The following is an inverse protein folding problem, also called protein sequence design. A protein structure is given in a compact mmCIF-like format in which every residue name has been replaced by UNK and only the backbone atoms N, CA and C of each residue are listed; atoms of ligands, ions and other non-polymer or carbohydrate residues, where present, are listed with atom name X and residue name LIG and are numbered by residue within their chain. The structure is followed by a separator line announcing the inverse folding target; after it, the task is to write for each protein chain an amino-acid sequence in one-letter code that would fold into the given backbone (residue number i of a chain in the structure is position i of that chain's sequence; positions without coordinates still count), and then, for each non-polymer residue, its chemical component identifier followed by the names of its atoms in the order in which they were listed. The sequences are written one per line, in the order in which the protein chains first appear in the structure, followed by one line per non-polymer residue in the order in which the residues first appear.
data_IF_608067326519
#
_entry.id   IF_608067326519
#
_cell.length_a   1.000
_cell.length_b   1.000
_cell.length_c   1.000
_cell.angle_alpha   90.00
_cell.angle_beta   90.00
_cell.angle_gamma   90.00
#
_symmetry.space_group_name_H-M   'P 1'
#
loop_
_entity.id
_entity.type
_entity.pdbx_description
1 polymer ?
#
# COMPACT_ATOMS: atom_id res chain seq x y z
N UNK A 1 14.54 38.16 -60.36
CA UNK A 1 14.76 37.30 -61.40
C UNK A 1 13.10 37.11 -61.47
N UNK A 2 12.94 37.30 -62.98
CA UNK A 2 11.60 37.02 -63.43
C UNK A 2 10.37 36.17 -62.77
N UNK A 3 9.02 36.80 -63.00
CA UNK A 3 8.30 36.05 -63.40
C UNK A 3 7.63 35.18 -63.74
N UNK A 4 6.07 35.18 -63.58
CA UNK A 4 4.58 35.75 -63.35
C UNK A 4 3.48 34.82 -62.40
N UNK A 5 2.95 35.47 -61.78
CA UNK A 5 1.88 35.64 -62.23
C UNK A 5 0.68 34.10 -63.01
N UNK A 6 -0.47 33.85 -62.94
CA UNK A 6 -2.22 34.46 -62.09
C UNK A 6 -2.71 33.15 -62.10
N UNK A 7 -3.77 33.72 -61.38
CA UNK A 7 -5.32 33.22 -61.44
C UNK A 7 -5.54 31.64 -61.31
N UNK A 8 -6.48 31.27 -60.40
CA UNK A 8 -7.68 30.54 -60.15
C UNK A 8 -8.82 30.65 -61.44
N UNK A 9 -9.63 29.68 -61.41
CA UNK A 9 -10.60 29.09 -60.04
C UNK A 9 -10.92 27.67 -60.91
N UNK A 10 -12.01 26.66 -60.15
CA UNK A 10 -13.36 26.44 -59.98
C UNK A 10 -13.44 25.14 -61.41
N UNK A 11 -14.01 24.47 -60.70
CA UNK A 11 -15.28 23.31 -61.70
C UNK A 11 -15.36 22.13 -62.05
N UNK A 12 -15.93 21.56 -62.16
CA UNK A 12 -16.40 19.93 -63.07
C UNK A 12 -15.58 18.57 -62.44
N UNK A 13 -16.37 17.71 -61.98
CA UNK A 13 -17.32 16.62 -62.62
C UNK A 13 -16.32 15.62 -63.36
N UNK A 14 -16.41 13.62 -63.28
CA UNK A 14 -17.83 13.49 -63.19
C UNK A 14 -18.01 11.98 -62.87
N UNK A 15 -19.08 11.53 -62.04
CA UNK A 15 -19.74 9.85 -61.89
C UNK A 15 -18.76 8.76 -61.70
N UNK A 16 -18.75 7.69 -60.88
CA UNK A 16 -19.24 6.28 -61.36
C UNK A 16 -19.33 5.55 -59.88
N UNK A 17 -20.64 4.67 -60.25
CA UNK A 17 -21.19 3.71 -59.30
C UNK A 17 -20.34 2.28 -59.94
N UNK A 18 -20.57 1.44 -58.87
CA UNK A 18 -20.87 0.23 -59.63
C UNK A 18 -20.36 -1.01 -58.44
N UNK A 19 -21.63 -2.02 -58.70
CA UNK A 19 -21.87 -2.60 -57.48
C UNK A 19 -21.85 -4.34 -57.87
N UNK A 20 -21.88 -5.37 -56.24
CA UNK A 20 -22.03 -6.38 -57.01
C UNK A 20 -20.73 -7.33 -56.83
N UNK A 21 -20.05 -8.81 -56.72
CA UNK A 21 -21.06 -9.41 -56.26
C UNK A 21 -21.03 -10.35 -55.06
N UNK A 22 -22.06 -11.07 -55.06
CA UNK A 22 -22.71 -12.28 -53.95
C UNK A 22 -21.46 -13.54 -54.01
N UNK A 23 -21.15 -14.24 -52.76
CA UNK A 23 -20.87 -15.61 -53.24
C UNK A 23 -21.42 -16.05 -52.21
N UNK A 24 -22.55 -16.90 -52.17
CA UNK A 24 -22.67 -18.34 -51.40
C UNK A 24 -22.15 -19.12 -51.63
N UNK A 25 -21.96 -20.03 -50.24
CA UNK A 25 -21.57 -21.36 -50.42
C UNK A 25 -22.59 -21.84 -48.63
N UNK A 26 -23.50 -22.28 -49.33
CA UNK A 26 -24.45 -23.08 -47.82
C UNK A 26 -23.52 -24.41 -47.86
N UNK A 27 -23.58 -24.81 -46.38
CA UNK A 27 -23.94 -26.10 -46.18
C UNK A 27 -24.69 -26.04 -45.01
N UNK A 28 -25.08 -27.28 -44.65
CA UNK A 28 -26.45 -27.13 -43.41
C UNK A 28 -26.24 -27.82 -42.24
N UNK A 29 -26.70 -27.83 -41.20
CA UNK A 29 -27.48 -28.31 -39.54
C UNK A 29 -25.90 -28.24 -39.18
N UNK A 30 -26.50 -27.98 -37.70
CA UNK A 30 -27.63 -28.34 -37.19
C UNK A 30 -27.86 -27.48 -35.66
N UNK A 31 -29.33 -26.96 -35.25
CA UNK A 31 -29.34 -26.05 -34.38
C UNK A 31 -29.00 -25.94 -32.80
N UNK A 32 -27.96 -24.95 -32.34
CA UNK A 32 -27.78 -25.32 -30.85
C UNK A 32 -29.12 -23.99 -30.54
N UNK A 33 -30.09 -24.29 -28.96
CA UNK A 33 -30.93 -24.01 -28.53
C UNK A 33 -31.00 -22.87 -28.00
N UNK A 34 -31.15 -21.83 -28.62
CA UNK A 34 -31.48 -20.16 -27.98
C UNK A 34 -31.45 -20.26 -26.75
N UNK A 35 -30.73 -19.78 -25.89
CA UNK A 35 -30.91 -19.19 -23.84
C UNK A 35 -31.48 -17.73 -24.17
N UNK A 36 -32.52 -17.34 -23.91
CA UNK A 36 -32.66 -15.60 -23.98
C UNK A 36 -31.89 -15.15 -23.10
N UNK A 37 -31.40 -13.70 -23.40
CA UNK A 37 -31.03 -12.71 -22.94
C UNK A 37 -31.66 -12.09 -22.33
N UNK A 38 -32.13 -12.22 -20.79
CA UNK A 38 -32.33 -11.71 -19.90
C UNK A 38 -32.11 -12.09 -18.04
N UNK A 39 -31.30 -12.50 -18.18
CA UNK A 39 -30.84 -12.90 -16.93
C UNK A 39 -29.15 -12.50 -16.80
N UNK A 40 -28.71 -11.51 -17.39
CA UNK A 40 -27.47 -10.78 -16.61
C UNK A 40 -26.99 -9.77 -16.73
N UNK A 41 -27.75 -8.93 -16.51
CA UNK A 41 -28.12 -7.62 -16.05
C UNK A 41 -28.82 -6.92 -14.74
N UNK A 42 -28.21 -7.57 -13.38
CA UNK A 42 -28.84 -7.24 -12.42
C UNK A 42 -27.76 -7.43 -11.48
N UNK A 43 -26.17 -7.39 -11.33
CA UNK A 43 -25.76 -7.02 -10.12
C UNK A 43 -24.48 -6.26 -10.01
N UNK A 44 -24.22 -5.17 -10.63
CA UNK A 44 -23.58 -3.93 -10.63
C UNK A 44 -24.59 -3.22 -9.94
N UNK A 45 -24.31 -2.30 -8.73
CA UNK A 45 -24.66 -1.20 -7.73
C UNK A 45 -25.72 -1.71 -6.73
N UNK A 46 -25.40 -1.68 -5.95
CA UNK A 46 -25.58 -0.77 -5.05
C UNK A 46 -24.15 -1.21 -3.28
N UNK A 47 -23.83 -0.41 -2.90
CA UNK A 47 -23.12 -0.60 -1.54
C UNK A 47 -22.92 0.40 -0.70
N UNK A 48 -24.12 1.58 -0.71
CA UNK A 48 -24.65 2.44 0.15
C UNK A 48 -24.88 1.46 1.15
N UNK A 49 -24.15 2.60 2.77
CA UNK A 49 -24.25 1.81 4.05
C UNK A 49 -25.66 1.94 4.55
N UNK A 50 -25.22 0.54 5.64
CA UNK A 50 -26.46 0.67 6.71
C UNK A 50 -27.75 -0.20 6.90
N UNK A 51 -27.67 -1.14 6.97
CA UNK A 51 -27.87 -2.26 7.86
C UNK A 51 -27.93 -3.53 8.64
N UNK A 52 -27.99 -3.45 9.78
CA UNK A 52 -27.41 -4.62 10.48
C UNK A 52 -28.39 -5.88 10.48
N UNK A 53 -28.02 -6.68 9.44
CA UNK A 53 -28.08 -8.28 9.83
C UNK A 53 -27.95 -8.79 8.84
N UNK A 54 -26.62 -9.37 8.89
CA UNK A 54 -26.39 -10.58 7.48
C UNK A 54 -27.21 -11.76 8.13
N UNK A 55 -27.97 -13.14 7.87
CA UNK A 55 -28.10 -14.13 7.79
C UNK A 55 -26.43 -14.97 8.16
N UNK A 56 -26.49 -16.37 8.20
CA UNK A 56 -25.68 -16.85 8.33
C UNK A 56 -24.81 -17.34 6.87
N UNK A 57 -23.95 -16.67 6.42
CA UNK A 57 -22.54 -17.31 5.55
C UNK A 57 -22.71 -18.62 5.46
N UNK A 58 -23.14 -19.74 5.07
CA UNK A 58 -23.32 -21.26 4.84
C UNK A 58 -21.29 -20.97 4.49
N UNK A 59 -20.47 -21.84 4.94
CA UNK A 59 -19.10 -22.33 4.68
C UNK A 59 -19.01 -22.98 3.25
N UNK A 60 -18.17 -22.13 2.51
CA UNK A 60 -17.78 -22.65 1.45
C UNK A 60 -16.84 -24.18 1.73
N UNK A 61 -16.75 -25.10 1.26
CA UNK A 61 -15.79 -26.56 1.68
C UNK A 61 -14.51 -25.83 1.63
N UNK A 62 -13.61 -26.14 2.75
CA UNK A 62 -12.30 -25.64 2.77
C UNK A 62 -11.28 -26.42 1.85
N UNK A 63 -10.46 -26.48 0.68
CA UNK A 63 -9.65 -26.99 0.41
C UNK A 63 -8.68 -27.88 1.39
N UNK A 64 -8.09 -28.81 0.12
CA UNK A 64 -7.50 -30.10 1.54
C UNK A 64 -5.83 -29.10 1.71
N UNK A 65 -5.84 -29.65 2.71
CA UNK A 65 -4.67 -29.34 3.07
C UNK A 65 -2.93 -29.92 2.23
N UNK A 66 -2.85 -28.92 1.36
CA UNK A 66 -1.51 -29.45 0.59
C UNK A 66 -0.03 -29.18 1.37
N UNK A 67 0.44 -30.35 1.36
CA UNK A 67 1.80 -30.40 2.10
C UNK A 67 2.83 -29.24 2.37
N UNK A 68 2.90 -29.41 3.19
CA UNK A 68 3.90 -27.91 3.65
C UNK A 68 4.68 -27.54 2.87
N UNK A 69 5.13 -27.04 1.63
CA UNK A 69 6.34 -26.77 1.00
C UNK A 69 7.03 -25.80 1.72
N UNK A 70 8.24 -26.37 1.70
CA UNK A 70 9.39 -25.89 2.32
C UNK A 70 9.35 -24.58 2.32
N UNK A 71 9.59 -23.36 3.20
CA UNK A 71 9.36 -21.69 3.41
C UNK A 71 10.24 -21.19 2.54
N UNK A 72 9.65 -20.66 1.13
CA UNK A 72 10.20 -19.82 0.37
C UNK A 72 10.43 -18.54 1.53
N UNK A 73 12.19 -18.09 1.21
CA UNK A 73 12.55 -17.15 2.02
C UNK A 73 11.60 -15.79 1.96
N UNK A 74 11.17 -15.23 3.15
CA UNK A 74 10.77 -14.26 3.67
C UNK A 74 11.75 -13.03 2.90
N UNK A 75 10.82 -11.83 2.94
CA UNK A 75 12.00 -10.46 1.83
C UNK A 75 13.08 -10.26 2.04
N UNK A 76 14.26 -10.84 1.67
CA UNK A 76 15.44 -11.20 2.19
C UNK A 76 16.21 -9.88 1.50
N UNK A 77 17.33 -9.11 1.92
CA UNK A 77 17.93 -7.88 1.07
C UNK A 77 19.42 -7.63 2.16
N UNK A 78 20.19 -8.23 1.45
CA UNK A 78 21.52 -7.75 2.16
C UNK A 78 21.43 -6.08 1.91
N UNK A 79 22.42 -5.58 3.00
CA UNK A 79 22.97 -4.68 2.97
C UNK A 79 23.47 -4.46 1.52
N UNK A 80 23.73 -2.67 1.12
CA UNK A 80 24.45 -2.72 -0.12
C UNK A 80 25.96 -2.36 0.82
N UNK A 81 26.25 -1.57 1.76
CA UNK A 81 27.43 -1.72 2.03
C UNK A 81 27.40 -1.80 3.70
N UNK A 82 28.93 -1.37 4.24
CA UNK A 82 28.87 -1.25 5.63
C UNK A 82 28.17 -0.31 6.15
N UNK A 83 27.76 0.68 6.14
CA UNK A 83 26.95 1.78 6.57
C UNK A 83 25.87 1.30 6.51
N UNK A 84 25.19 1.24 5.65
CA UNK A 84 23.63 0.54 5.26
C UNK A 84 23.70 -0.82 6.60
N UNK A 85 24.52 -1.61 6.16
CA UNK A 85 24.30 -2.63 7.45
C UNK A 85 24.34 -2.56 8.57
N UNK A 86 25.26 -1.08 8.93
CA UNK A 86 25.16 -0.71 10.35
C UNK A 86 23.61 -0.07 10.89
N UNK A 87 23.04 0.60 9.91
CA UNK A 87 21.99 1.17 9.82
C UNK A 87 20.60 0.35 10.15
N UNK A 88 20.74 -0.93 8.90
CA UNK A 88 19.86 -1.72 9.12
C UNK A 88 19.85 -2.64 10.64
N UNK A 89 21.43 -2.98 11.36
CA UNK A 89 21.18 -3.06 12.21
C UNK A 89 20.60 -2.37 13.83
N UNK A 90 21.31 -1.34 13.13
CA UNK A 90 20.33 -0.43 14.39
C UNK A 90 19.02 -0.27 14.32
N UNK A 91 17.86 -0.38 13.10
CA UNK A 91 17.10 -0.86 12.84
C UNK A 91 16.18 -1.84 13.86
N UNK A 92 16.51 -2.65 13.22
CA UNK A 92 16.54 -4.40 13.80
C UNK A 92 16.59 -4.54 15.59
N UNK A 93 17.67 -3.76 15.83
CA UNK A 93 17.83 -3.87 17.38
C UNK A 93 16.82 -2.82 17.91
N UNK A 94 16.08 -1.59 17.06
CA UNK A 94 15.02 -0.86 17.69
C UNK A 94 13.73 -1.42 17.80
N UNK A 95 13.75 -2.56 16.65
CA UNK A 95 12.66 -3.29 16.39
C UNK A 95 12.69 -4.46 17.26
N UNK A 96 13.79 -4.53 18.15
CA UNK A 96 14.23 -6.02 18.91
C UNK A 96 13.83 -7.46 17.96
N UNK A 97 14.51 -7.44 17.25
CA UNK A 97 14.97 -8.63 16.26
C UNK A 97 15.79 -9.27 17.07
N UNK A 98 15.88 -10.69 17.19
CA UNK A 98 16.79 -11.93 17.31
C UNK A 98 17.87 -11.89 16.06
N UNK A 99 19.13 -12.31 16.69
CA UNK A 99 19.91 -12.69 15.42
C UNK A 99 19.75 -13.78 14.36
N UNK A 100 18.58 -14.42 15.21
CA UNK A 100 18.03 -15.22 13.73
C UNK A 100 17.72 -14.52 12.79
N UNK A 101 16.63 -14.04 13.11
CA UNK A 101 15.50 -13.31 12.29
C UNK A 101 16.47 -11.95 12.02
N UNK A 102 17.39 -11.52 12.00
CA UNK A 102 18.90 -10.63 11.48
C UNK A 102 19.12 -11.07 10.26
N UNK A 103 19.45 -13.07 10.32
CA UNK A 103 19.90 -13.55 9.61
C UNK A 103 18.82 -13.79 8.44
N UNK A 104 17.83 -13.94 9.06
CA UNK A 104 16.64 -14.43 8.12
C UNK A 104 16.40 -13.25 7.10
N UNK A 105 16.25 -11.67 7.70
CA UNK A 105 16.29 -10.37 6.85
C UNK A 105 17.21 -10.42 5.66
N UNK A 106 18.44 -10.53 6.27
CA UNK A 106 19.63 -10.31 5.86
C UNK A 106 20.19 -11.41 5.03
N UNK A 107 19.48 -12.95 4.59
CA UNK A 107 19.40 -14.09 4.11
C UNK A 107 20.72 -14.93 4.39
N UNK A 108 21.40 -14.92 5.17
CA UNK A 108 22.42 -14.96 5.37
C UNK A 108 22.31 -16.61 6.34
N UNK A 109 23.18 -17.46 5.72
CA UNK A 109 23.79 -19.02 6.48
C UNK A 109 23.90 -18.53 8.00
N UNK A 110 23.46 -19.43 8.42
CA UNK A 110 23.78 -20.09 10.10
C UNK A 110 25.60 -19.87 10.55
N UNK A 111 26.27 -19.86 9.69
CA UNK A 111 27.93 -19.61 9.76
C UNK A 111 27.96 -18.15 9.50
N UNK A 112 27.58 -17.44 7.85
CA UNK A 112 27.40 -15.97 7.97
C UNK A 112 26.58 -15.30 9.13
N UNK A 113 25.76 -15.70 9.91
CA UNK A 113 24.99 -15.13 10.84
C UNK A 113 25.77 -15.27 12.65
N UNK A 114 26.40 -16.27 12.38
CA UNK A 114 27.33 -16.44 13.83
C UNK A 114 28.81 -15.36 13.84
N UNK A 115 29.00 -15.08 12.22
CA UNK A 115 30.33 -14.44 12.00
C UNK A 115 29.96 -13.02 11.98
N UNK A 116 28.77 -12.37 11.80
CA UNK A 116 28.10 -11.52 11.75
C UNK A 116 27.63 -10.87 13.72
N UNK A 117 27.21 -11.64 14.25
CA UNK A 117 27.30 -11.32 15.48
C UNK A 117 28.49 -11.12 16.07
N UNK A 118 29.70 -12.16 16.08
CA UNK A 118 30.98 -12.10 16.48
C UNK A 118 31.38 -10.67 15.85
N UNK A 119 31.46 -10.16 14.26
CA UNK A 119 32.44 -8.88 14.19
C UNK A 119 31.86 -7.68 14.32
N UNK A 120 30.32 -7.82 14.37
CA UNK A 120 29.72 -6.67 14.40
C UNK A 120 29.22 -6.42 15.83
N UNK A 121 29.30 -7.50 16.99
CA UNK A 121 29.23 -7.20 18.19
C UNK A 121 28.08 -6.53 18.52
N UNK A 122 26.80 -7.32 18.56
CA UNK A 122 25.53 -6.28 18.48
C UNK A 122 24.78 -5.55 19.57
N UNK A 123 25.95 -5.51 20.54
CA UNK A 123 26.26 -4.34 21.67
C UNK A 123 27.40 -4.15 21.94
N UNK A 124 27.99 -3.04 20.68
CA UNK A 124 29.02 -2.30 21.04
C UNK A 124 28.02 -0.62 21.45
N UNK A 125 29.22 -0.16 22.20
CA UNK A 125 28.35 1.36 22.73
C UNK A 125 28.40 2.13 21.30
N UNK A 126 28.93 1.77 20.01
CA UNK A 126 28.45 2.56 18.93
C UNK A 126 27.79 2.35 18.10
N UNK A 127 27.21 1.10 17.96
CA UNK A 127 26.40 0.40 17.66
C UNK A 127 25.23 0.90 18.40
N UNK A 128 24.75 0.66 19.52
CA UNK A 128 23.92 1.20 20.71
C UNK A 128 23.84 2.97 20.52
N UNK A 129 24.62 3.38 20.23
CA UNK A 129 24.48 4.80 20.23
C UNK A 129 23.59 5.55 18.69
N UNK A 130 23.48 4.24 17.60
CA UNK A 130 23.01 4.47 16.43
C UNK A 130 21.34 3.80 16.91
N UNK A 131 21.45 3.06 18.00
CA UNK A 131 19.86 2.53 17.77
C UNK A 131 18.53 3.94 18.27
N UNK A 132 17.93 4.39 17.75
CA UNK A 132 17.03 4.77 17.87
C UNK A 132 16.04 5.07 19.51
N UNK A 133 15.83 5.71 20.43
CA UNK A 133 15.56 5.58 21.37
C UNK A 133 14.13 5.51 21.73
N UNK A 134 13.40 4.79 21.78
CA UNK A 134 11.56 4.05 21.48
C UNK A 134 11.42 4.80 22.92
N UNK A 135 10.54 5.10 22.81
CA UNK A 135 9.43 4.82 24.30
C UNK A 135 9.81 6.11 25.58
N UNK A 136 10.78 6.87 24.38
CA UNK A 136 11.01 8.20 25.02
C UNK A 136 10.02 9.64 25.30
N UNK A 137 8.75 9.57 25.60
CA UNK A 137 7.80 10.55 25.59
C UNK A 137 7.57 11.32 23.92
N UNK A 138 8.01 10.38 22.84
CA UNK A 138 8.23 11.27 21.26
C UNK A 138 8.15 9.98 20.53
N UNK A 139 7.41 10.12 19.21
CA UNK A 139 7.37 9.01 18.55
C UNK A 139 8.39 9.25 17.74
N UNK A 140 8.80 7.60 17.81
CA UNK A 140 9.84 7.46 16.25
C UNK A 140 9.48 6.54 14.75
N UNK A 141 10.37 6.97 14.22
CA UNK A 141 9.72 6.50 12.80
C UNK A 141 11.03 6.11 12.16
N UNK A 142 10.77 4.43 11.70
CA UNK A 142 11.85 3.51 10.93
C UNK A 142 11.32 3.01 9.92
N UNK A 143 12.00 2.66 8.78
CA UNK A 143 11.55 1.29 7.81
C UNK A 143 11.30 0.13 8.53
N UNK A 144 10.60 -0.63 7.95
CA UNK A 144 10.09 -2.02 8.23
C UNK A 144 10.91 -3.13 8.15
N UNK A 145 11.93 -3.91 9.16
CA UNK A 145 12.63 -4.23 8.29
C UNK A 145 12.21 -5.45 7.59
N UNK A 146 11.04 -5.87 7.44
CA UNK A 146 10.54 -7.33 6.68
C UNK A 146 11.14 -8.38 7.87
N UNK A 147 11.31 -9.87 7.32
CA UNK A 147 11.38 -11.10 8.17
C UNK A 147 10.36 -11.39 8.60
N UNK A 148 9.80 -10.69 9.63
CA UNK A 148 8.38 -10.75 10.36
C UNK A 148 7.38 -10.39 9.38
N UNK A 149 6.02 -11.23 9.40
CA UNK A 149 5.05 -11.05 9.18
C UNK A 149 3.76 -10.02 9.79
N UNK A 150 3.52 -8.69 9.09
CA UNK A 150 2.82 -7.06 9.91
C UNK A 150 1.82 -7.84 10.52
N UNK A 151 1.33 -9.00 9.59
CA UNK A 151 -0.82 -9.49 10.55
C UNK A 151 -0.37 -10.64 11.48
N UNK A 152 -1.44 -10.46 12.38
CA UNK A 152 -1.65 -11.69 13.58
C UNK A 152 -2.04 -12.66 12.71
N UNK A 153 -3.29 -12.06 12.00
CA UNK A 153 -4.05 -13.47 11.38
C UNK A 153 -4.50 -12.88 10.15
N UNK A 154 -5.16 -13.67 9.32
CA UNK A 154 -5.67 -13.36 7.77
C UNK A 154 -4.18 -12.88 7.28
N UNK A 155 -3.43 -14.34 7.17
CA UNK A 155 -2.00 -13.94 6.55
C UNK A 155 -2.06 -14.66 5.28
N UNK A 156 -2.71 -15.53 4.63
CA UNK A 156 -3.46 -15.64 3.39
C UNK A 156 -3.67 -14.75 2.61
N UNK A 157 -3.84 -13.32 3.27
CA UNK A 157 -4.41 -12.39 2.77
C UNK A 157 -2.84 -11.52 2.74
N UNK A 158 -2.46 -11.57 3.10
CA UNK A 158 -0.90 -10.87 2.50
C UNK A 158 0.22 -12.09 2.72
N UNK A 159 0.41 -12.89 1.68
CA UNK A 159 1.57 -13.96 1.47
C UNK A 159 3.01 -13.16 1.17
N UNK A 160 3.95 -13.24 1.90
CA UNK A 160 4.74 -12.77 1.58
C UNK A 160 5.21 -10.99 1.32
N UNK A 161 4.87 -10.61 2.79
CA UNK A 161 4.66 -8.94 2.72
C UNK A 161 5.93 -8.62 2.53
N UNK A 162 6.22 -7.47 1.08
CA UNK A 162 7.26 -6.82 0.72
C UNK A 162 7.31 -5.58 2.04
N UNK A 163 8.66 -5.63 2.01
CA UNK A 163 9.24 -4.52 3.24
C UNK A 163 9.43 -2.89 2.91
N UNK A 164 9.66 -2.88 1.58
CA UNK A 164 9.11 -1.69 0.42
C UNK A 164 7.52 -1.20 0.86
N UNK A 165 7.60 0.20 0.80
CA UNK A 165 6.36 1.07 1.07
C UNK A 165 5.61 0.69 2.98
N UNK A 166 6.48 -0.01 3.76
CA UNK A 166 6.46 -0.05 4.96
C UNK A 166 6.87 0.50 6.24
N UNK A 167 6.17 1.25 6.82
CA UNK A 167 7.25 2.05 7.82
C UNK A 167 6.05 1.70 9.06
N UNK A 168 7.70 1.45 9.79
CA UNK A 168 7.43 1.62 11.69
C UNK A 168 7.08 2.60 12.45
N UNK A 169 6.27 2.77 12.89
CA UNK A 169 5.92 3.83 13.73
C UNK A 169 5.75 3.70 15.19
N UNK A 170 7.07 3.76 16.15
CA UNK A 170 7.16 3.21 17.03
C UNK A 170 6.50 4.17 18.73
N UNK A 171 5.45 3.58 19.52
CA UNK A 171 4.57 4.51 20.59
C UNK A 171 5.80 5.35 21.54
N UNK A 172 5.16 6.60 21.84
CA UNK A 172 6.28 7.16 22.80
C UNK A 172 6.22 7.10 23.84
N UNK A 173 5.39 5.74 24.40
CA UNK A 173 5.52 5.33 25.66
C UNK A 173 6.62 4.13 25.92
N UNK A 174 7.25 3.73 26.96
CA UNK A 174 8.12 2.70 27.44
C UNK A 174 7.35 1.41 27.27
N UNK A 175 8.49 0.85 26.40
CA UNK A 175 7.81 -0.76 25.78
C UNK A 175 6.51 -0.97 24.69
N UNK A 176 6.22 0.18 24.45
CA UNK A 176 4.79 0.51 23.54
C UNK A 176 4.94 -0.69 22.12
N UNK A 177 5.73 -0.49 21.76
CA UNK A 177 6.42 -0.91 20.09
C UNK A 177 5.97 0.01 19.26
N UNK A 178 5.25 -0.99 17.97
CA UNK A 178 5.30 -0.12 16.89
C UNK A 178 4.13 -0.52 16.18
N UNK A 179 3.79 0.66 15.34
CA UNK A 179 2.63 0.05 14.50
C UNK A 179 3.37 0.08 13.28
N UNK A 180 2.97 -1.06 12.08
CA UNK A 180 3.53 -1.30 10.68
C UNK A 180 2.57 -0.51 10.14
N UNK A 181 2.71 0.46 9.31
CA UNK A 181 1.57 1.25 8.20
C UNK A 181 2.41 1.04 6.97
N UNK A 182 1.40 0.44 6.04
CA UNK A 182 1.52 0.54 4.40
C UNK A 182 1.18 1.77 3.71
N UNK A 183 2.67 2.18 2.99
CA UNK A 183 2.41 3.70 2.65
C UNK A 183 2.65 3.17 1.27
N UNK A 184 2.22 2.93 0.12
CA UNK A 184 0.40 2.08 0.06
C UNK A 184 0.92 0.46 -0.01
N UNK A 185 -0.65 0.16 0.80
CA UNK A 185 -0.75 -1.15 0.63
C UNK A 185 -1.14 -1.89 -0.58
N UNK A 186 -2.04 -1.62 -1.40
CA UNK A 186 -2.54 -1.84 -2.57
C UNK A 186 -2.74 -0.40 -3.54
N UNK A 187 -2.94 -0.52 -4.87
CA UNK A 187 -2.96 0.77 -5.62
C UNK A 187 -3.97 0.09 -6.37
N UNK A 188 -5.46 0.44 -6.83
CA UNK A 188 -6.11 0.03 -7.96
C UNK A 188 -6.43 1.35 -8.68
N UNK A 189 -6.64 0.86 -9.99
CA UNK A 189 -7.45 1.93 -11.35
C UNK A 189 -8.41 1.54 -12.09
N UNK A 190 -8.55 2.28 -12.79
CA UNK A 190 -9.93 1.69 -13.50
C UNK A 190 -9.63 2.06 -15.38
N UNK A 191 -8.66 1.09 -15.95
CA UNK A 191 -8.49 1.48 -17.15
C UNK A 191 -10.27 0.53 -18.29
N UNK A 192 -10.40 1.32 -18.98
CA UNK A 192 -11.35 0.99 -19.70
C UNK A 192 -12.13 1.06 -19.28
N UNK A 193 -12.93 1.42 -17.98
CA UNK A 193 -13.85 1.04 -17.03
C UNK A 193 -13.64 0.02 -16.29
N UNK A 194 -12.65 -0.81 -16.63
CA UNK A 194 -12.66 -2.21 -15.50
C UNK A 194 -11.67 -1.61 -14.27
N UNK A 195 -12.12 -2.18 -13.49
CA UNK A 195 -11.12 -1.92 -12.05
C UNK A 195 -9.83 -2.95 -11.86
N UNK A 196 -8.67 -2.78 -12.16
CA UNK A 196 -7.81 -3.30 -12.07
C UNK A 196 -6.57 -3.10 -11.25
N UNK A 197 -5.66 -3.88 -10.39
CA UNK A 197 -4.74 -3.65 -9.55
C UNK A 197 -3.31 -3.56 -10.13
N UNK A 198 -3.12 -2.24 -9.65
CA UNK A 198 -1.79 -1.76 -10.36
C UNK A 198 -0.50 -1.79 -9.53
N UNK A 199 -0.81 -1.60 -8.62
CA UNK A 199 0.27 -2.56 -7.06
C UNK A 199 -0.23 -3.24 -5.93
N UNK A 200 0.21 -4.21 -5.25
CA UNK A 200 0.57 -4.54 -4.45
C UNK A 200 1.47 -4.91 -2.99
N UNK A 201 1.65 -4.38 -2.17
CA UNK A 201 2.81 -4.97 -1.24
C UNK A 201 3.14 -5.97 -0.46
N UNK A 202 2.37 -7.38 -1.33
CA UNK A 202 2.48 -8.44 -1.29
C UNK A 202 2.04 -9.52 -1.93
N UNK A 203 1.98 -10.84 -1.60
CA UNK A 203 1.18 -10.86 -2.81
C UNK A 203 0.07 -11.86 -2.38
N UNK A 204 -1.31 -12.10 -3.38
CA UNK A 204 -2.38 -12.83 -2.59
C UNK A 204 -3.34 -12.54 -4.21
N UNK A 205 -3.52 -11.61 -4.56
CA UNK A 205 -4.50 -11.13 -5.74
C UNK A 205 -3.29 -10.46 -6.57
N UNK A 206 -3.45 -11.21 -7.90
CA UNK A 206 -2.72 -10.90 -9.12
C UNK A 206 -2.54 -9.44 -9.69
N UNK A 207 -1.78 -8.46 -9.19
CA UNK A 207 -1.83 -7.27 -10.07
C UNK A 207 -1.35 -7.14 -11.86
N UNK A 208 -1.55 -6.09 -12.31
CA UNK A 208 -1.60 -6.22 -14.31
C UNK A 208 0.18 -6.46 -14.29
N UNK A 209 0.63 -6.46 -13.65
CA UNK A 209 2.48 -6.45 -13.97
C UNK A 209 2.67 -8.74 -14.01
N UNK A 210 1.54 -9.05 -12.26
CA UNK A 210 1.47 -10.44 -12.50
C UNK A 210 1.26 -11.00 -13.59
N UNK A 211 -0.63 -10.80 -13.97
CA UNK A 211 -0.93 -10.85 -15.32
C UNK A 211 0.07 -10.71 -16.70
N UNK A 212 1.27 -9.94 -16.72
CA UNK A 212 1.72 -9.99 -17.47
C UNK A 212 3.27 -10.48 -17.79
N UNK A 213 3.06 -11.14 -16.45
CA UNK A 213 4.58 -11.99 -16.13
C UNK A 213 5.85 -10.63 -15.87
N UNK A 214 5.34 -9.62 -15.73
CA UNK A 214 6.21 -8.39 -15.42
C UNK A 214 6.82 -8.42 -13.77
N UNK A 215 8.39 -9.04 -13.61
CA UNK A 215 8.72 -8.78 -11.93
C UNK A 215 8.97 -7.86 -11.85
N UNK A 216 8.19 -6.74 -10.80
CA UNK A 216 8.80 -5.83 -10.38
C UNK A 216 9.86 -5.60 -9.20
N UNK A 217 11.29 -5.00 -9.29
CA UNK A 217 12.46 -5.00 -8.78
C UNK A 217 12.32 -4.46 -7.30
N UNK A 218 12.85 -5.03 -6.15
CA UNK A 218 12.48 -4.59 -5.13
C UNK A 218 12.98 -3.03 -4.72
N UNK A 219 12.64 -2.42 -3.55
CA UNK A 219 13.55 -0.97 -3.80
C UNK A 219 13.60 -1.04 -2.19
N UNK A 220 14.30 0.42 -1.44
CA UNK A 220 14.28 0.43 -0.16
C UNK A 220 14.19 2.09 0.03
N UNK A 221 13.92 2.33 1.23
CA UNK A 221 13.64 3.37 1.78
C UNK A 221 14.85 4.32 1.47
N UNK A 222 14.75 5.54 0.88
CA UNK A 222 16.04 6.33 0.97
C UNK A 222 16.03 6.98 2.30
N UNK A 223 16.78 7.22 3.00
CA UNK A 223 16.96 7.53 4.68
C UNK A 223 17.79 8.51 4.82
N UNK A 224 18.39 9.40 3.51
CA UNK A 224 19.33 10.59 3.04
C UNK A 224 18.45 12.00 4.04
N UNK A 225 17.64 12.18 4.39
CA UNK A 225 17.01 13.11 4.53
C UNK A 225 17.00 13.35 6.22
N UNK A 226 17.24 14.00 7.24
CA UNK A 226 16.72 13.03 8.69
C UNK A 226 15.38 12.81 8.44
N UNK A 227 15.25 12.01 9.73
CA UNK A 227 13.30 12.25 10.13
C UNK A 227 12.64 11.84 8.75
N UNK A 228 13.07 11.50 8.18
CA UNK A 228 12.34 11.82 6.98
C UNK A 228 12.35 10.37 5.79
N UNK A 229 11.90 9.60 5.33
CA UNK A 229 11.59 8.08 4.61
C UNK A 229 10.92 8.70 2.77
N UNK A 230 11.38 8.21 2.09
CA UNK A 230 11.18 8.83 0.63
C UNK A 230 11.19 7.82 0.09
N UNK A 231 10.39 7.22 -0.88
CA UNK A 231 10.31 5.55 -1.86
C UNK A 231 9.88 6.30 -3.50
N UNK A 232 10.05 5.97 -4.26
CA UNK A 232 9.65 6.00 -5.48
C UNK A 232 9.86 4.96 -6.48
N UNK A 233 8.50 4.67 -6.97
CA UNK A 233 8.54 3.24 -7.50
C UNK A 233 8.16 3.69 -9.56
N UNK A 234 8.74 3.95 -10.16
CA UNK A 234 8.22 4.06 -11.70
C UNK A 234 7.59 2.79 -12.19
N UNK A 235 6.89 2.60 -11.94
CA UNK A 235 5.73 1.45 -13.07
C UNK A 235 6.04 0.94 -14.52
N UNK A 236 6.08 -0.21 -15.28
CA UNK A 236 6.31 -0.25 -16.82
C UNK A 236 5.35 0.64 -17.40
N UNK A 237 4.04 0.96 -16.84
CA UNK A 237 3.36 1.79 -17.70
C UNK A 237 3.58 3.20 -17.62
N UNK A 238 4.73 3.90 -17.40
CA UNK A 238 4.97 5.43 -16.84
C UNK A 238 4.51 5.85 -15.82
N UNK A 239 3.68 5.30 -15.27
CA UNK A 239 3.03 5.80 -13.69
C UNK A 239 4.49 5.90 -12.35
N UNK A 240 4.27 6.80 -12.15
CA UNK A 240 5.78 7.02 -10.78
C UNK A 240 4.49 7.06 -9.57
N UNK A 241 4.70 5.91 -8.51
CA UNK A 241 3.97 6.12 -7.64
C UNK A 241 5.42 6.76 -6.56
N UNK A 242 4.85 7.92 -5.54
CA UNK A 242 6.11 8.08 -4.84
C UNK A 242 5.26 8.49 -3.04
N UNK A 243 6.17 8.13 -2.58
CA UNK A 243 5.90 7.74 -1.14
C UNK A 243 6.53 8.53 0.10
N UNK A 244 6.11 9.59 0.57
CA UNK A 244 6.47 10.37 2.30
C UNK A 244 6.15 10.40 3.44
N UNK A 245 7.22 9.77 4.08
CA UNK A 245 7.25 9.60 5.36
C UNK A 245 7.90 10.47 6.59
N UNK A 246 7.36 11.75 7.10
CA UNK A 246 7.86 12.44 7.68
C UNK A 246 7.60 12.53 9.41
N UNK A 247 8.58 12.52 10.37
CA UNK A 247 8.02 12.71 11.54
C UNK A 247 7.76 14.23 12.38
N UNK A 248 6.95 14.33 12.62
CA UNK A 248 6.15 15.30 13.38
C UNK A 248 6.91 15.34 14.63
N UNK A 249 6.38 16.54 15.79
CA UNK A 249 6.58 16.55 17.09
C UNK A 249 5.38 15.66 17.65
N UNK A 250 4.14 15.42 17.11
CA UNK A 250 3.35 14.57 17.87
C UNK A 250 2.65 13.40 16.56
N UNK A 251 3.52 13.01 15.84
CA UNK A 251 2.99 11.86 14.93
C UNK A 251 3.82 11.78 14.14
N UNK A 252 3.42 11.20 12.70
CA UNK A 252 3.87 11.05 11.50
C UNK A 252 2.96 11.72 9.87
N UNK A 253 3.67 12.82 9.50
CA UNK A 253 2.94 13.27 8.08
C UNK A 253 3.49 12.28 7.40
N UNK A 254 2.34 11.95 6.32
CA UNK A 254 2.50 10.88 5.16
C UNK A 254 1.97 11.89 4.14
N UNK A 255 2.51 11.68 2.63
CA UNK A 255 2.78 11.70 1.47
C UNK A 255 2.39 10.61 0.85
N UNK A 256 1.36 10.45 -0.06
CA UNK A 256 1.38 9.28 -1.54
C UNK A 256 0.99 10.34 -2.84
N UNK A 257 1.89 10.10 -3.78
CA UNK A 257 1.58 10.93 -4.99
C UNK A 257 2.07 9.85 -6.23
N UNK A 258 0.75 9.78 -7.12
CA UNK A 258 0.96 9.35 -8.61
C UNK A 258 1.10 10.54 -9.59
N UNK A 259 2.45 10.35 -10.12
CA UNK A 259 2.84 11.26 -11.32
C UNK A 259 2.44 10.28 -12.52
N UNK A 260 1.79 10.77 -13.66
CA UNK A 260 1.51 10.48 -14.49
C UNK A 260 2.07 10.24 -15.61
N UNK A 261 3.27 9.83 -16.44
CA UNK A 261 4.24 10.41 -17.60
C UNK A 261 4.27 9.35 -18.46
N UNK A 262 2.59 8.63 -19.13
CA UNK A 262 2.00 8.33 -19.81
C UNK A 262 1.02 8.84 -20.94
N UNK A 263 0.60 8.69 -21.81
CA UNK A 263 -0.40 9.58 -22.60
C UNK A 263 -2.06 9.10 -22.25
N UNK A 264 -2.57 8.43 -21.43
CA UNK A 264 -3.90 7.82 -21.18
C UNK A 264 -3.90 8.42 -19.55
N UNK A 265 -4.91 9.02 -19.81
CA UNK A 265 -5.68 9.18 -18.38
C UNK A 265 -5.84 8.31 -17.13
N UNK A 266 -4.72 8.44 -16.11
CA UNK A 266 -5.24 7.40 -15.36
C UNK A 266 -6.75 7.81 -14.08
N UNK A 267 -7.71 6.73 -14.03
CA UNK A 267 -8.75 6.89 -13.84
C UNK A 267 -9.22 5.79 -12.36
N UNK A 268 -10.12 6.73 -11.76
CA UNK A 268 -10.43 5.19 -10.40
C UNK A 268 -9.72 5.09 -9.53
N UNK A 269 -8.45 6.42 -9.17
CA UNK A 269 -7.24 5.83 -8.49
C UNK A 269 -7.72 5.39 -6.92
N UNK A 270 -8.15 4.42 -6.26
CA UNK A 270 -8.29 3.90 -5.17
C UNK A 270 -7.19 3.09 -4.21
N UNK A 271 -6.69 4.09 -3.23
CA UNK A 271 -5.29 3.60 -2.42
C UNK A 271 -6.04 3.07 -1.29
N UNK A 272 -5.46 2.00 -1.27
CA UNK A 272 -5.08 1.50 0.21
C UNK A 272 -4.13 1.47 1.07
N UNK A 273 -4.53 2.26 2.17
CA UNK A 273 -3.58 2.70 3.45
C UNK A 273 -3.99 1.84 4.62
N UNK A 274 -2.80 0.88 5.37
CA UNK A 274 -3.11 0.01 6.42
C UNK A 274 -1.98 0.28 7.03
N UNK A 275 -2.84 -0.03 8.66
CA UNK A 275 -1.79 -0.06 9.49
C UNK A 275 -2.31 -0.99 11.08
N UNK A 276 -1.60 -1.93 10.85
CA UNK A 276 -0.65 -3.03 11.14
C UNK A 276 -0.42 -3.20 13.15
N UNK A 277 -1.55 -3.51 13.60
CA UNK A 277 -1.36 -2.92 14.90
C UNK A 277 -0.73 -4.29 15.51
N UNK A 278 0.23 -5.64 15.12
CA UNK A 278 0.42 -6.95 15.54
C UNK A 278 2.04 -6.15 16.72
N UNK A 279 2.82 -5.63 16.39
CA UNK A 279 3.47 -4.87 16.88
C UNK A 279 3.56 -3.63 18.15
N UNK A 280 2.49 -3.35 18.21
CA UNK A 280 1.74 -2.39 18.65
C UNK A 280 1.53 -3.07 19.88
N UNK A 281 2.24 -2.86 21.58
CA UNK A 281 1.77 -3.90 22.63
C UNK A 281 0.29 -3.53 23.08
N UNK A 282 -0.48 -4.49 23.73
CA UNK A 282 -2.52 -3.89 23.74
C UNK A 282 -2.80 -3.46 22.79
N UNK A 283 -2.94 -3.71 21.69
CA UNK A 283 -3.46 -3.50 20.73
C UNK A 283 -3.69 -4.68 19.28
N UNK A 284 -2.89 -5.71 20.03
CA UNK A 284 -3.53 -6.71 19.24
C UNK A 284 -3.95 -7.63 18.82
N UNK A 285 -5.77 -7.35 19.74
CA UNK A 285 -6.86 -8.06 19.96
C UNK A 285 -7.75 -8.24 18.07
N UNK A 286 -8.07 -8.64 18.13
CA UNK A 286 -8.49 -9.37 16.72
C UNK A 286 -10.08 -8.90 16.47
N UNK A 287 -10.53 -7.67 17.09
CA UNK A 287 -11.71 -7.68 17.14
C UNK A 287 -11.93 -6.08 15.94
N UNK A 288 -13.01 -5.58 15.91
CA UNK A 288 -13.53 -4.14 15.60
C UNK A 288 -13.94 -3.37 17.02
N UNK A 289 -14.68 -4.04 17.65
CA UNK A 289 -14.97 -3.55 19.00
C UNK A 289 -14.10 -2.13 19.41
N UNK A 290 -12.87 -2.31 20.36
CA UNK A 290 -11.92 -1.48 20.27
C UNK A 290 -11.54 -0.23 19.14
N UNK A 291 -12.06 -0.18 17.90
CA UNK A 291 -11.86 0.57 16.77
C UNK A 291 -12.93 2.03 16.63
N UNK A 292 -12.37 3.13 16.21
CA UNK A 292 -13.43 3.58 15.41
C UNK A 292 -13.17 4.02 14.14
N UNK A 293 -14.18 4.37 13.28
CA UNK A 293 -14.03 4.48 12.06
C UNK A 293 -15.04 5.22 11.44
N UNK A 294 -14.32 6.54 11.18
CA UNK A 294 -15.17 7.82 11.06
C UNK A 294 -14.09 8.68 9.99
N UNK A 295 -14.26 8.66 8.96
CA UNK A 295 -13.89 9.41 7.64
C UNK A 295 -13.20 10.79 8.20
N UNK A 296 -11.93 11.44 8.02
CA UNK A 296 -11.34 10.41 7.73
C UNK A 296 -9.94 9.96 8.65
N UNK A 297 -10.47 9.63 9.68
CA UNK A 297 -9.84 8.81 10.54
C UNK A 297 -10.56 7.33 10.75
N UNK A 298 -9.54 6.68 10.91
CA UNK A 298 -9.48 5.13 11.67
C UNK A 298 -8.78 4.96 13.19
N UNK A 299 -9.01 4.61 14.00
CA UNK A 299 -8.84 4.02 15.44
C UNK A 299 -8.51 4.01 15.60
N UNK A 300 -7.65 3.09 16.87
CA UNK A 300 -7.89 2.01 17.87
C UNK A 300 -7.29 2.38 19.15
N UNK A 301 -8.43 1.75 20.16
CA UNK A 301 -7.85 1.66 21.84
C UNK A 301 -7.10 0.87 21.92
N UNK A 302 -6.00 1.37 23.06
CA UNK A 302 -5.56 -0.66 23.65
C UNK A 302 -6.51 -1.11 24.53
N UNK A 303 -6.17 -2.07 25.36
CA UNK A 303 -7.12 -2.48 26.50
C UNK A 303 -7.03 -1.92 27.52
N UNK A 304 -6.44 -0.76 27.83
CA UNK A 304 -6.67 0.13 28.93
C UNK A 304 -7.85 0.97 29.06
N UNK A 305 -8.02 1.03 27.36
CA UNK A 305 -9.03 2.36 26.72
C UNK A 305 -8.45 4.07 27.31
N UNK A 306 -7.08 4.02 27.61
CA UNK A 306 -6.50 5.04 27.69
C UNK A 306 -5.77 5.60 26.53
N UNK A 307 -5.33 4.86 25.42
CA UNK A 307 -4.20 4.92 24.82
C UNK A 307 -4.35 4.23 23.76
N UNK A 308 -4.37 5.23 22.50
CA UNK A 308 -4.65 4.92 21.10
C UNK A 308 -3.92 5.54 20.10
N UNK A 309 -4.09 4.60 18.63
CA UNK A 309 -3.46 4.69 17.86
C UNK A 309 -4.40 5.53 16.67
N UNK A 310 -4.21 6.21 15.55
CA UNK A 310 -4.82 7.20 14.53
C UNK A 310 -4.16 7.09 13.45
N UNK A 311 -4.94 6.98 12.33
CA UNK A 311 -4.35 6.95 10.91
C UNK A 311 -5.58 7.45 10.33
N UNK A 312 -5.37 8.04 9.33
CA UNK A 312 -5.98 9.34 8.21
C UNK A 312 -5.42 9.80 7.09
N UNK A 313 -6.29 9.88 5.82
CA UNK A 313 -5.92 10.51 4.80
C UNK A 313 -7.08 11.45 4.31
N UNK A 314 -6.46 12.84 4.18
CA UNK A 314 -7.59 13.23 2.93
C UNK A 314 -8.10 12.79 1.77
N UNK A 315 -8.99 12.90 1.22
CA UNK A 315 -9.40 11.85 0.53
C UNK A 315 -10.34 10.41 0.80
N UNK A 316 -10.36 10.62 1.93
CA UNK A 316 -10.78 8.90 2.40
C UNK A 316 -12.20 8.66 2.12
N UNK A 317 -12.19 7.32 1.48
CA UNK A 317 -13.33 7.32 0.16
C UNK A 317 -13.89 6.05 1.57
N UNK A 318 -13.16 5.62 1.95
CA UNK A 318 -13.65 4.03 3.50
C UNK A 318 -12.36 4.10 4.41
N UNK A 319 -12.82 4.45 5.87
CA UNK A 319 -12.29 4.32 7.01
C UNK A 319 -12.97 2.50 7.37
N UNK A 320 -12.10 1.71 7.54
CA UNK A 320 -12.54 0.62 8.30
C UNK A 320 -11.19 -0.20 8.66
N UNK A 321 -11.74 -1.50 9.06
CA UNK A 321 -10.69 -2.61 9.84
C UNK A 321 -11.49 -4.09 9.26
N UNK A 322 -10.18 -4.76 9.35
CA UNK A 322 -10.82 -6.23 9.25
C UNK A 322 -10.36 -7.04 10.85
N UNK A 323 -11.72 -7.51 11.63
CA UNK A 323 -11.16 -8.07 12.79
C UNK A 323 -10.14 -9.38 12.91
N UNK A 324 -10.26 -10.26 12.23
CA UNK A 324 -8.95 -11.42 11.85
C UNK A 324 -7.27 -10.76 11.53
N UNK A 325 -7.38 -9.46 11.09
CA UNK A 325 -6.36 -9.08 10.96
C UNK A 325 -6.25 -7.57 11.76
N UNK A 326 -6.27 -7.35 13.00
CA UNK A 326 -6.66 -5.73 13.83
C UNK A 326 -5.33 -4.60 13.35
N UNK A 327 -6.38 -3.86 12.70
CA UNK A 327 -5.52 -3.26 11.18
C UNK A 327 -6.69 -1.91 11.24
N UNK A 328 -6.52 -0.67 11.21
CA UNK A 328 -6.37 0.67 10.90
C UNK A 328 -6.48 0.66 9.20
N UNK A 329 -7.68 0.87 8.15
CA UNK A 329 -7.68 1.25 6.94
C UNK A 329 -8.46 2.84 6.78
N UNK A 330 -7.55 3.92 6.48
CA UNK A 330 -8.08 5.29 5.99
C UNK A 330 -8.14 5.09 4.67
N UNK A 331 -8.27 4.52 3.51
CA UNK A 331 -8.62 4.69 2.18
C UNK A 331 -8.87 5.34 1.68
N UNK A 332 -7.59 6.19 1.01
CA UNK A 332 -8.21 7.77 -0.25
C UNK A 332 -8.50 7.01 -1.47
N UNK A 333 -9.52 7.99 -2.18
CA UNK A 333 -9.37 7.97 -4.04
C UNK A 333 -8.81 9.27 -4.30
N UNK A 334 -7.52 8.79 -4.68
CA UNK A 334 -7.09 10.08 -5.22
C UNK A 334 -7.86 10.62 -6.44
N UNK A 335 -7.39 12.15 -6.46
CA UNK A 335 -8.38 12.22 -7.93
C UNK A 335 -7.46 12.11 -9.16
N UNK A 336 -8.89 11.77 -10.27
CA UNK A 336 -8.04 10.85 -11.78
C UNK A 336 -6.47 11.89 -12.14
N UNK A 337 -5.54 11.34 -12.64
CA UNK A 337 -4.64 11.82 -12.80
C UNK A 337 -4.35 12.09 -14.58
N UNK A 338 -4.48 13.36 -15.21
CA UNK A 338 -4.36 13.03 -16.28
C UNK A 338 -2.96 13.06 -17.41
N UNK A 339 -3.27 12.62 -17.92
CA UNK A 339 -1.36 12.52 -19.36
C UNK A 339 -0.61 13.95 -18.83
N UNK A 340 0.76 13.91 -18.11
CA UNK A 340 1.42 14.52 -17.60
C UNK A 340 1.48 15.45 -16.40
N UNK A 341 0.53 14.84 -15.45
CA UNK A 341 -0.20 15.47 -14.73
C UNK A 341 0.50 14.82 -13.02
N UNK A 342 0.59 15.33 -12.25
CA UNK A 342 0.64 14.64 -10.67
C UNK A 342 -0.48 15.25 -9.81
N UNK A 343 -1.26 13.79 -8.92
CA UNK A 343 -1.45 13.80 -8.15
C UNK A 343 -1.38 13.12 -6.75
N UNK A 344 -1.73 13.86 -5.63
CA UNK A 344 -1.44 13.88 -4.34
C UNK A 344 -2.30 13.74 -3.33
N UNK A 345 -2.54 12.76 -2.08
CA UNK A 345 -3.01 12.51 -0.75
C UNK A 345 -2.49 12.84 0.39
N UNK A 346 -2.96 13.33 1.30
CA UNK A 346 -1.89 13.61 2.36
C UNK A 346 -2.50 12.92 3.49
N UNK A 347 -2.07 12.54 4.66
CA UNK A 347 -2.10 11.43 5.69
C UNK A 347 -1.66 11.85 7.46
N UNK A 348 -2.05 11.00 7.95
CA UNK A 348 -1.54 11.46 9.64
C UNK A 348 -1.61 10.23 10.32
N UNK A 349 -0.29 9.68 10.78
CA UNK A 349 -0.37 8.64 12.04
C UNK A 349 0.24 9.33 13.25
N UNK A 350 -0.71 9.23 14.16
CA UNK A 350 -0.34 9.58 15.78
C UNK A 350 -0.80 8.54 17.11
N UNK A 351 -0.50 9.13 18.27
CA UNK A 351 -1.01 8.04 19.31
C UNK A 351 -1.51 9.34 20.21
N UNK A 352 -2.44 8.64 20.69
CA UNK A 352 -2.90 9.58 21.76
C UNK A 352 -3.30 9.08 23.22
N UNK A 353 -2.84 9.34 24.10
CA UNK A 353 -2.94 9.43 25.35
C UNK A 353 -4.14 10.07 26.24
N UNK A 354 -5.46 9.71 26.36
CA UNK A 354 -6.20 10.46 27.00
C UNK A 354 -7.87 9.70 26.68
N UNK A 355 -8.83 9.75 27.18
CA UNK A 355 -10.22 9.62 27.17
C UNK A 355 -11.04 9.76 25.92
N UNK A 356 -10.94 11.50 25.98
CA UNK A 356 -11.73 12.18 24.80
C UNK A 356 -11.05 12.25 23.23
N UNK A 357 -10.92 11.07 22.78
CA UNK A 357 -10.65 10.69 21.50
C UNK A 357 -11.15 11.36 20.75
N UNK A 358 -12.96 12.12 20.54
CA UNK A 358 -13.33 13.02 19.80
C UNK A 358 -13.35 14.69 20.16
N UNK A 359 -12.84 14.97 20.77
CA UNK A 359 -11.70 16.13 21.00
C UNK A 359 -10.38 16.20 20.40
N UNK A 360 -9.48 15.09 20.22
CA UNK A 360 -8.53 14.76 19.40
C UNK A 360 -8.70 14.67 18.32
N UNK A 361 -9.60 13.55 17.59
CA UNK A 361 -9.95 14.03 16.30
C UNK A 361 -10.51 14.92 15.80
N UNK A 362 -11.08 16.18 16.36
CA UNK A 362 -11.46 16.91 15.73
C UNK A 362 -10.79 18.02 16.48
N UNK A 363 -9.44 17.79 16.42
CA UNK A 363 -7.94 19.20 16.96
C UNK A 363 -7.45 18.04 15.82
N UNK A 364 -6.97 17.18 15.10
CA UNK A 364 -5.93 16.99 14.18
C UNK A 364 -7.01 16.92 12.52
N UNK A 365 -8.78 16.90 12.78
CA UNK A 365 -8.99 17.77 11.79
C UNK A 365 -8.48 18.97 11.06
N UNK A 366 -7.77 19.90 11.70
CA UNK A 366 -7.41 21.28 11.37
C UNK A 366 -5.64 20.86 11.09
N UNK A 367 -4.93 20.07 11.27
CA UNK A 367 -3.63 19.44 10.99
C UNK A 367 -3.04 18.49 10.26
N UNK A 368 -3.68 17.18 10.21
CA UNK A 368 -3.14 16.45 10.12
C UNK A 368 -2.95 16.27 8.22
N UNK A 369 -3.79 17.10 7.68
CA UNK A 369 -3.37 17.29 5.89
C UNK A 369 -2.63 18.56 5.61
N UNK A 370 -1.75 18.74 6.64
CA UNK A 370 -0.18 19.53 6.10
C UNK A 370 0.69 19.17 5.29
N UNK A 371 1.45 19.68 3.92
CA UNK A 371 2.16 19.31 3.51
C UNK A 371 3.23 19.06 4.17
N UNK A 372 4.13 17.90 3.27
CA UNK A 372 5.18 17.48 3.93
C UNK A 372 6.24 19.19 3.62
N UNK A 373 6.54 19.64 4.42
CA UNK A 373 7.58 20.92 4.17
C UNK A 373 9.02 20.51 4.63
N UNK A 374 10.31 21.03 3.71
CA UNK A 374 11.47 20.65 3.50
C UNK A 374 12.42 20.97 5.16
N UNK A 375 11.63 21.70 5.71
CA UNK A 375 12.49 23.23 6.71
C UNK A 375 12.15 22.52 8.36
N UNK A 376 11.51 21.74 8.66
CA UNK A 376 11.06 20.78 9.96
C UNK A 376 12.34 20.04 10.35
#
# INVERSE_FOLDING_TARGET
MRIRTLACPLCSLLISSLALANLEISVDAAPIPSIPLSELELAVFSLDANQNNSPAVTAHPKPSPQPEVARPPAERRLPVDELDQTEWLAIMIAHRFTTIEIADVFGLSPDEANQLVQNTKLNTPDLLKRVPSTGAGVPVVLPYPGGRHPRIGFLEGAVRPQRETKVSLFAPWKDGGYVVIDLPEAVWHQPDGKRELLYLAHTHVPTIWDKQQVTLNPLEWNRKVPATLQLERVLPNQVTMTSRAKRATEGLRMEFSIANHSKTDLTGLHVQMCAMLKGLVGFDEQTNDNKIFQAPFAACKDRSGNRWVILAFDHCHRAWGNPPCPCLHSDPQVPDCAAGETQVVRGWASFYEGTDIKAELKRLEKLAFEPITQSE
#
